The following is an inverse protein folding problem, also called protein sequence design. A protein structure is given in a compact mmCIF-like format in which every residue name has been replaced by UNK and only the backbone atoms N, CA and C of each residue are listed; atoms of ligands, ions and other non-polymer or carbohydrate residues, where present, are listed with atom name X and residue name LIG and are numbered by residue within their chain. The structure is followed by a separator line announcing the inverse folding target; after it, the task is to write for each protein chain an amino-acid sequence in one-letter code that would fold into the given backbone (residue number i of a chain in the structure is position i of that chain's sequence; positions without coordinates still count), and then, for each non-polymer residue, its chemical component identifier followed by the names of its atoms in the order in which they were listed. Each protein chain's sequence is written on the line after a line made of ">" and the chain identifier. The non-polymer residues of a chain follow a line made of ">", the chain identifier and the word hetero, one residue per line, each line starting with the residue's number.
data_IF_547350593154
#
_entry.id   IF_547350593154
#
_cell.length_a   1.000
_cell.length_b   1.000
_cell.length_c   1.000
_cell.angle_alpha   90.00
_cell.angle_beta   90.00
_cell.angle_gamma   90.00
#
_symmetry.space_group_name_H-M   'P 1'
#
loop_
_entity.id
_entity.type
_entity.pdbx_description
1 polymer ?
#
# COMPACT_ATOMS: atom_id res chain seq x y z
N UNK A 1 9.31 -29.80 16.32
CA UNK A 1 8.82 -29.55 14.61
C UNK A 1 7.42 -28.87 13.75
N UNK A 2 7.11 -27.91 14.12
CA UNK A 2 5.39 -28.32 13.98
C UNK A 2 5.17 -28.42 12.42
N UNK A 3 4.08 -29.66 12.20
CA UNK A 3 3.47 -29.96 11.16
C UNK A 3 2.30 -29.03 10.48
N UNK A 4 2.95 -28.24 9.24
CA UNK A 4 1.96 -27.61 8.82
C UNK A 4 1.27 -28.23 8.11
N UNK A 5 0.14 -28.52 8.24
CA UNK A 5 -1.29 -29.35 7.42
C UNK A 5 -1.90 -28.43 6.51
N UNK A 6 -2.39 -29.04 5.46
CA UNK A 6 -2.58 -28.47 4.13
C UNK A 6 -3.72 -27.91 4.44
N UNK A 7 -4.26 -26.58 4.17
CA UNK A 7 -5.64 -26.05 4.05
C UNK A 7 -5.84 -25.59 3.11
N UNK A 8 -6.77 -26.23 2.43
CA UNK A 8 -8.17 -26.61 1.46
C UNK A 8 -8.89 -25.53 1.60
N UNK A 9 -8.64 -24.19 0.25
CA UNK A 9 -9.61 -23.22 0.29
C UNK A 9 -10.77 -23.39 -0.42
N UNK A 10 -11.68 -23.21 -0.57
CA UNK A 10 -12.57 -22.56 -1.17
C UNK A 10 -12.94 -21.70 -2.25
N UNK A 11 -12.75 -21.53 -3.24
CA UNK A 11 -12.56 -19.99 -3.66
C UNK A 11 -14.03 -20.08 -4.49
N UNK A 12 -14.99 -18.92 -4.16
CA UNK A 12 -16.24 -18.34 -5.14
C UNK A 12 -15.75 -17.41 -6.25
N UNK A 13 -16.44 -17.47 -7.28
CA UNK A 13 -16.19 -16.33 -8.01
C UNK A 13 -17.64 -15.71 -7.60
N UNK A 14 -17.75 -13.97 -7.55
CA UNK A 14 -19.19 -13.59 -7.40
C UNK A 14 -19.14 -12.34 -8.60
N UNK A 15 -20.24 -12.17 -9.55
CA UNK A 15 -20.53 -11.64 -10.81
C UNK A 15 -20.67 -10.22 -9.92
N UNK A 16 -19.67 -9.79 -10.48
CA UNK A 16 -19.61 -7.71 -9.71
C UNK A 16 -20.49 -7.08 -11.04
N UNK A 17 -21.27 -6.00 -10.83
CA UNK A 17 -22.10 -5.53 -11.88
C UNK A 17 -20.88 -4.05 -12.16
N UNK A 18 -21.04 -3.53 -13.23
CA UNK A 18 -20.60 -3.09 -14.16
C UNK A 18 -19.72 -1.63 -13.49
N UNK A 19 -20.95 -1.13 -12.45
CA UNK A 19 -20.59 -0.22 -11.49
C UNK A 19 -19.60 -0.63 -10.47
N UNK A 20 -19.84 -2.05 -9.36
CA UNK A 20 -18.90 -2.38 -8.64
C UNK A 20 -17.46 -2.84 -9.15
N UNK A 21 -17.13 -2.80 -10.70
CA UNK A 21 -15.94 -2.92 -11.29
C UNK A 21 -15.21 -1.61 -11.82
N UNK A 22 -16.48 -0.74 -12.03
CA UNK A 22 -15.90 0.72 -11.97
C UNK A 22 -15.11 1.30 -11.08
N UNK A 23 -16.06 1.56 -9.70
CA UNK A 23 -15.55 1.41 -8.36
C UNK A 23 -14.11 0.94 -8.39
N UNK A 24 -14.23 -0.50 -8.26
CA UNK A 24 -12.66 -1.13 -7.94
C UNK A 24 -11.81 -1.00 -8.46
N UNK A 25 -11.74 -0.51 -10.55
CA UNK A 25 -10.60 -0.05 -11.40
C UNK A 25 -10.36 1.33 -10.70
N UNK A 26 -10.88 2.58 -10.49
CA UNK A 26 -10.70 3.48 -10.09
C UNK A 26 -9.96 3.84 -8.35
N UNK A 27 -10.26 2.76 -8.16
CA UNK A 27 -9.66 2.28 -6.79
C UNK A 27 -8.25 1.89 -7.15
N UNK A 28 -7.75 1.00 -7.81
CA UNK A 28 -6.94 0.28 -8.30
C UNK A 28 -6.08 1.53 -8.37
N UNK A 29 -6.68 2.37 -9.69
CA UNK A 29 -5.33 2.94 -10.13
C UNK A 29 -5.22 4.46 -9.22
N UNK A 30 -5.88 4.77 -8.46
CA UNK A 30 -5.34 5.96 -7.17
C UNK A 30 -4.46 4.62 -6.37
N UNK A 31 -4.92 3.62 -6.17
CA UNK A 31 -3.55 2.89 -5.29
C UNK A 31 -2.31 2.84 -6.23
N UNK A 32 -2.98 2.60 -7.10
CA UNK A 32 -1.03 2.34 -8.30
C UNK A 32 -0.21 3.63 -8.83
N UNK A 33 -0.88 4.88 -8.63
CA UNK A 33 -0.55 6.06 -8.35
C UNK A 33 0.36 6.03 -7.31
N UNK A 34 -0.13 6.07 -6.40
CA UNK A 34 0.17 6.27 -4.68
C UNK A 34 1.51 5.22 -4.28
N UNK A 35 1.47 3.84 -4.90
CA UNK A 35 2.58 3.09 -4.89
C UNK A 35 3.44 3.44 -5.86
N UNK A 36 3.34 4.04 -6.88
CA UNK A 36 4.38 4.67 -7.80
C UNK A 36 5.09 6.13 -7.50
N UNK A 37 4.23 6.71 -6.51
CA UNK A 37 4.87 8.34 -5.78
C UNK A 37 5.68 7.24 -4.91
N UNK A 38 5.43 6.81 -4.07
CA UNK A 38 6.28 6.58 -3.45
C UNK A 38 7.75 5.59 -3.55
N UNK A 39 7.47 4.54 -4.75
CA UNK A 39 8.68 4.12 -5.15
C UNK A 39 9.79 5.41 -6.00
N UNK A 40 9.23 6.27 -6.54
CA UNK A 40 9.74 7.30 -7.22
C UNK A 40 10.78 8.15 -5.63
N UNK A 41 9.65 8.41 -4.40
CA UNK A 41 10.40 9.59 -3.83
C UNK A 41 11.32 8.20 -2.72
N UNK A 42 11.30 7.44 -2.84
CA UNK A 42 11.69 6.22 -1.80
C UNK A 42 12.88 5.57 -2.51
N UNK A 43 13.20 5.01 -3.70
CA UNK A 43 13.26 3.77 -4.14
C UNK A 43 14.83 4.74 -5.13
N UNK A 44 14.55 6.27 -5.53
CA UNK A 44 15.29 7.12 -6.26
C UNK A 44 16.69 7.40 -5.56
N UNK A 45 17.13 7.35 -4.62
CA UNK A 45 18.59 7.21 -4.07
C UNK A 45 19.07 6.72 -2.82
N UNK A 46 19.90 5.67 -2.71
CA UNK A 46 20.30 5.21 -1.42
C UNK A 46 19.06 3.96 -0.61
N UNK A 47 18.50 3.64 -1.12
CA UNK A 47 16.94 3.32 -0.41
C UNK A 47 17.36 1.37 0.06
N UNK A 48 17.97 0.87 -0.83
CA UNK A 48 18.53 -0.36 -0.04
C UNK A 48 18.20 -0.73 1.72
N UNK A 49 19.17 0.29 2.19
CA UNK A 49 19.28 0.79 3.52
C UNK A 49 18.26 1.26 4.26
N UNK A 50 17.21 1.75 4.10
CA UNK A 50 16.40 2.50 4.60
C UNK A 50 14.84 1.51 4.84
N UNK A 51 15.17 -0.23 4.20
CA UNK A 51 13.77 -1.12 4.09
C UNK A 51 14.27 -1.86 5.46
N UNK A 52 15.65 -1.93 6.64
CA UNK A 52 16.09 -2.18 7.54
C UNK A 52 15.18 -1.39 8.63
N UNK A 53 14.65 -0.44 8.35
CA UNK A 53 13.83 0.49 9.49
C UNK A 53 12.30 0.51 8.35
N UNK A 54 11.58 0.03 8.20
CA UNK A 54 10.41 0.18 7.72
C UNK A 54 9.42 0.94 8.59
N UNK A 55 9.35 0.32 9.87
CA UNK A 55 8.86 0.91 10.59
C UNK A 55 8.63 2.75 11.00
N UNK A 56 10.38 2.87 11.29
CA UNK A 56 10.89 4.24 10.87
C UNK A 56 10.46 5.29 9.79
N UNK A 57 10.30 4.42 8.38
CA UNK A 57 9.65 4.77 7.74
C UNK A 57 8.49 5.21 7.27
N UNK A 58 7.50 4.65 7.96
CA UNK A 58 6.28 4.55 7.89
C UNK A 58 5.87 5.68 9.13
N UNK A 59 6.79 5.63 10.25
CA UNK A 59 6.26 6.63 11.25
C UNK A 59 6.42 8.28 10.34
N UNK A 60 7.53 8.63 9.71
CA UNK A 60 7.94 9.57 9.14
C UNK A 60 6.90 10.31 8.24
N UNK A 61 6.45 9.05 7.20
CA UNK A 61 5.58 9.41 6.23
C UNK A 61 3.91 9.45 7.18
N UNK A 62 4.04 8.97 8.13
CA UNK A 62 2.78 9.44 9.23
C UNK A 62 2.37 10.97 9.79
N UNK A 63 4.28 11.36 9.84
CA UNK A 63 4.07 12.87 10.36
C UNK A 63 3.92 13.98 9.11
N UNK A 64 4.74 12.91 8.28
CA UNK A 64 4.26 14.49 6.98
C UNK A 64 2.64 13.99 6.37
N UNK A 65 2.12 13.24 6.49
CA UNK A 65 0.95 12.68 6.29
C UNK A 65 -0.37 13.54 7.63
N UNK A 66 0.37 13.77 8.80
CA UNK A 66 -0.35 14.22 9.48
C UNK A 66 -1.65 15.07 9.17
N UNK A 67 -2.65 14.85 9.35
CA UNK A 67 -4.10 15.33 9.41
C UNK A 67 -3.67 16.95 10.15
N UNK A 68 -4.22 18.14 9.61
CA UNK A 68 -4.78 19.36 10.68
C UNK A 68 -5.65 19.12 10.99
N UNK A 69 -6.13 19.40 12.49
CA UNK A 69 -7.27 18.70 13.49
C UNK A 69 -8.41 18.89 12.59
N UNK A 70 -9.07 17.52 12.46
CA UNK A 70 -10.11 17.23 11.37
C UNK A 70 -10.30 17.20 10.02
N UNK A 71 -9.18 16.99 9.66
CA UNK A 71 -8.97 17.07 7.80
C UNK A 71 -8.63 15.78 7.97
N UNK A 72 -8.74 14.93 6.52
CA UNK A 72 -7.99 13.53 6.03
C UNK A 72 -6.48 14.28 6.00
N UNK A 73 -5.67 12.79 5.89
CA UNK A 73 -4.15 13.16 5.27
C UNK A 73 -4.12 13.22 3.82
N UNK A 74 -2.86 13.58 3.56
CA UNK A 74 -2.78 14.91 2.33
C UNK A 74 -2.58 13.50 1.71
N UNK A 75 -2.34 12.27 1.86
CA UNK A 75 -2.53 10.88 0.87
C UNK A 75 -3.64 10.61 1.26
N UNK A 76 -4.48 10.41 2.04
CA UNK A 76 -5.71 9.95 2.18
C UNK A 76 -6.62 11.27 0.98
N UNK A 77 -6.37 12.47 1.04
CA UNK A 77 -7.30 13.90 0.21
C UNK A 77 -7.02 13.54 -1.29
N UNK A 78 -5.11 13.35 -1.40
CA UNK A 78 -4.61 13.14 -3.07
C UNK A 78 -5.37 11.83 -3.59
N UNK A 79 -5.19 10.76 -2.91
CA UNK A 79 -5.40 9.01 -3.31
C UNK A 79 -6.97 9.03 -3.17
N UNK A 80 -8.07 9.52 -2.31
CA UNK A 80 -9.23 9.44 -1.80
C UNK A 80 -9.48 7.89 -1.07
N UNK A 81 -8.08 7.50 -0.35
CA UNK A 81 -8.71 6.24 0.07
C UNK A 81 -8.36 6.26 1.47
N UNK A 82 -9.14 5.34 2.48
CA UNK A 82 -8.42 5.08 3.90
C UNK A 82 -6.97 4.93 4.22
N UNK A 83 -6.68 5.79 5.27
CA UNK A 83 -5.04 5.61 5.44
C UNK A 83 -4.71 4.27 5.39
N UNK A 84 -5.21 3.20 5.55
CA UNK A 84 -4.53 2.27 5.71
C UNK A 84 -4.19 1.51 4.29
N UNK A 85 -4.45 1.93 3.14
CA UNK A 85 -4.27 1.46 1.55
C UNK A 85 -2.92 2.34 1.40
N UNK A 86 -2.45 3.02 2.02
CA UNK A 86 -1.36 3.81 1.44
C UNK A 86 -0.56 3.22 2.34
N UNK A 87 -0.51 2.81 3.44
CA UNK A 87 0.45 2.14 4.58
C UNK A 87 0.44 0.64 3.80
N UNK A 88 -0.34 0.26 2.86
CA UNK A 88 -0.20 -1.18 2.30
C UNK A 88 0.96 -0.77 0.81
N UNK A 89 0.40 0.59 0.26
CA UNK A 89 0.87 0.76 -0.93
C UNK A 89 2.62 1.35 -1.03
N UNK A 90 3.21 1.99 0.44
CA UNK A 90 4.28 2.19 0.56
C UNK A 90 5.07 0.55 1.20
N UNK A 91 4.04 -0.26 1.95
CA UNK A 91 4.84 -1.80 2.23
C UNK A 91 5.43 -2.08 0.99
N UNK A 92 4.67 -2.28 -0.18
CA UNK A 92 4.76 -2.71 -1.43
C UNK A 92 5.85 -2.44 -2.47
N UNK A 93 5.73 -0.85 -2.51
CA UNK A 93 7.09 -0.47 -2.91
C UNK A 93 8.06 -0.76 -2.21
N UNK A 94 8.11 -0.75 -1.26
CA UNK A 94 9.28 -1.46 0.07
C UNK A 94 9.74 -2.50 -0.41
N UNK A 95 9.12 -3.07 -0.32
CA UNK A 95 9.09 -4.73 -0.20
C UNK A 95 9.31 -5.26 -1.66
N UNK A 96 9.45 -5.15 -2.48
CA UNK A 96 9.90 -5.69 -4.08
C UNK A 96 11.34 -5.49 -4.16
N UNK A 97 11.93 -4.83 -2.94
CA UNK A 97 13.32 -5.61 -3.01
C UNK A 97 13.53 -6.79 -2.13
N UNK A 98 12.60 -7.48 -1.72
CA UNK A 98 13.20 -9.10 -1.61
C UNK A 98 12.63 -10.11 -1.98
N UNK A 99 12.25 -10.22 -2.97
CA UNK A 99 11.74 -11.45 -4.12
C UNK A 99 12.36 -11.61 -4.77
N UNK A 100 13.78 -10.79 -5.16
CA UNK A 100 14.81 -11.08 -6.25
C UNK A 100 15.99 -11.59 -5.96
N UNK A 101 16.00 -12.17 -4.55
CA UNK A 101 17.19 -13.10 -3.97
C UNK A 101 16.59 -14.36 -3.76
#
# INVERSE_FOLDING_TARGET
>A
MKKTQPKTVRVYSKKISDEEFARMSDFFERYGRCRHFFLNRYCGIKSMLAVNNWQALRNQVRKWDKPVKGSKGKLETVYNFQTKHWVGALREACGRIWLTV
#
